data_IF_664097569648
#
_entry.id   IF_664097569648
#
_cell.length_a   1.000
_cell.length_b   1.000
_cell.length_c   1.000
_cell.angle_alpha   90.00
_cell.angle_beta   90.00
_cell.angle_gamma   90.00
#
_symmetry.space_group_name_H-M   'P 1'
#
loop_
_entity.id
_entity.type
_entity.pdbx_description
1 polymer ?
2 non-polymer ?
3 non-polymer ?
4 water ?
#
# COMPACT_ATOMS: atom_id res chain seq x y z
N UNK A 6 4.62 12.27 23.29
CA UNK A 6 6.01 11.80 23.57
C UNK A 6 6.08 10.32 23.28
N UNK A 7 5.31 9.93 22.28
CA UNK A 7 5.05 8.54 21.89
C UNK A 7 5.51 8.37 20.47
N UNK A 8 5.84 7.14 20.08
CA UNK A 8 6.10 6.80 18.67
C UNK A 8 4.83 7.10 17.89
N UNK A 9 3.64 6.97 18.52
CA UNK A 9 2.41 7.49 17.89
C UNK A 9 2.41 9.01 17.88
N UNK A 10 2.26 9.62 16.70
CA UNK A 10 2.22 11.08 16.52
C UNK A 10 0.80 11.54 16.48
N UNK A 11 -0.07 10.88 15.74
CA UNK A 11 -1.51 11.20 15.75
C UNK A 11 -2.32 10.07 15.19
N UNK A 12 -3.61 10.16 15.44
CA UNK A 12 -4.62 9.19 14.99
C UNK A 12 -5.77 9.99 14.39
N UNK A 13 -6.26 9.56 13.24
CA UNK A 13 -7.42 10.22 12.57
C UNK A 13 -8.41 9.13 12.15
N UNK A 14 -9.68 9.34 12.46
CA UNK A 14 -10.80 8.55 11.93
C UNK A 14 -11.54 7.80 13.00
N UNK A 15 -12.77 7.38 12.66
CA UNK A 15 -13.66 6.52 13.46
C UNK A 15 -14.64 5.87 12.48
N UNK A 16 -15.42 4.91 12.93
CA UNK A 16 -16.31 4.09 12.07
C UNK A 16 -17.40 4.97 11.48
N UNK A 17 -17.65 4.87 10.19
CA UNK A 17 -18.84 5.45 9.55
C UNK A 17 -18.58 5.87 8.15
N UNK A 18 -19.50 6.65 7.57
CA UNK A 18 -19.48 6.94 6.12
C UNK A 18 -19.33 8.44 5.88
N UNK A 19 -19.25 9.26 6.95
CA UNK A 19 -19.06 10.74 6.84
C UNK A 19 -17.61 11.05 6.51
N UNK A 20 -17.34 12.26 6.03
CA UNK A 20 -15.96 12.80 5.88
C UNK A 20 -15.20 12.57 7.20
N UNK A 21 -13.98 12.08 7.09
CA UNK A 21 -13.09 11.78 8.23
C UNK A 21 -13.50 10.53 8.94
N UNK A 22 -14.41 9.74 8.35
CA UNK A 22 -14.77 8.41 8.88
C UNK A 22 -14.38 7.35 7.85
N UNK A 23 -14.41 6.08 8.26
CA UNK A 23 -14.01 4.91 7.46
C UNK A 23 -14.88 3.70 7.80
N UNK A 24 -15.12 2.91 6.78
CA UNK A 24 -15.70 1.58 6.91
C UNK A 24 -14.58 0.56 6.73
N UNK A 25 -13.95 0.52 5.55
CA UNK A 25 -12.91 -0.49 5.26
C UNK A 25 -11.67 0.17 4.66
N UNK A 26 -10.87 0.77 5.51
CA UNK A 26 -9.69 1.56 5.12
C UNK A 26 -8.60 0.56 4.68
N UNK A 27 -8.12 0.66 3.47
CA UNK A 27 -7.14 -0.30 2.96
C UNK A 27 -5.90 0.43 2.50
N UNK A 28 -5.93 1.06 1.36
CA UNK A 28 -4.74 1.66 0.80
C UNK A 28 -4.37 2.96 1.50
N UNK A 29 -3.06 3.24 1.58
CA UNK A 29 -2.49 4.49 2.15
C UNK A 29 -1.33 4.91 1.28
N UNK A 30 -1.20 6.20 1.05
CA UNK A 30 -0.08 6.76 0.30
C UNK A 30 0.21 8.15 0.79
N UNK A 31 1.32 8.69 0.37
CA UNK A 31 1.74 10.04 0.74
C UNK A 31 2.26 10.80 -0.47
N UNK A 32 2.01 12.08 -0.48
CA UNK A 32 2.47 12.98 -1.54
C UNK A 32 3.65 13.77 -0.99
N UNK A 33 4.65 14.00 -1.84
CA UNK A 33 5.82 14.89 -1.59
C UNK A 33 5.37 16.29 -1.16
N UNK A 34 4.22 16.74 -1.66
CA UNK A 34 3.55 18.02 -1.29
C UNK A 34 3.10 18.00 0.19
N UNK A 35 3.31 16.88 0.89
CA UNK A 35 2.95 16.73 2.31
C UNK A 35 1.46 16.52 2.46
N UNK A 36 0.90 15.54 1.77
CA UNK A 36 -0.49 15.07 1.99
C UNK A 36 -0.48 13.58 2.27
N UNK A 37 -1.52 13.13 2.93
CA UNK A 37 -1.79 11.70 3.21
C UNK A 37 -3.06 11.34 2.47
N UNK A 38 -3.01 10.29 1.65
CA UNK A 38 -4.16 9.89 0.80
C UNK A 38 -4.57 8.49 1.20
N UNK A 39 -5.85 8.28 1.54
CA UNK A 39 -6.34 6.96 1.98
C UNK A 39 -7.54 6.53 1.16
N UNK A 40 -7.65 5.23 0.89
CA UNK A 40 -8.77 4.61 0.17
C UNK A 40 -9.61 3.80 1.15
N UNK A 41 -10.92 3.85 0.99
CA UNK A 41 -11.87 2.98 1.68
C UNK A 41 -12.57 2.14 0.64
N UNK A 42 -12.46 0.82 0.73
CA UNK A 42 -12.98 -0.11 -0.28
C UNK A 42 -14.51 -0.20 -0.16
N UNK A 43 -15.07 0.10 1.01
CA UNK A 43 -16.48 -0.15 1.33
C UNK A 43 -17.25 1.17 1.21
N UNK A 44 -16.64 2.29 1.58
CA UNK A 44 -17.23 3.65 1.33
C UNK A 44 -16.97 4.11 -0.09
N UNK A 45 -16.23 3.31 -0.87
CA UNK A 45 -15.98 3.51 -2.31
C UNK A 45 -15.50 4.97 -2.50
N UNK A 46 -14.52 5.42 -1.69
CA UNK A 46 -14.04 6.83 -1.72
C UNK A 46 -12.57 6.99 -1.36
N UNK A 47 -12.01 8.12 -1.77
CA UNK A 47 -10.61 8.55 -1.48
C UNK A 47 -10.70 9.79 -0.58
N UNK A 48 -9.91 9.82 0.51
CA UNK A 48 -9.88 11.02 1.41
C UNK A 48 -8.45 11.53 1.51
N UNK A 49 -8.32 12.84 1.48
CA UNK A 49 -7.00 13.53 1.44
C UNK A 49 -6.86 14.37 2.73
N UNK A 50 -5.76 14.21 3.43
CA UNK A 50 -5.43 14.88 4.70
C UNK A 50 -4.08 15.55 4.59
N UNK A 51 -3.82 16.57 5.42
CA UNK A 51 -2.48 17.20 5.58
C UNK A 51 -1.56 16.21 6.28
N UNK A 52 -0.26 16.53 6.33
CA UNK A 52 0.79 15.73 7.02
C UNK A 52 0.54 15.73 8.53
N UNK A 53 -0.33 16.58 9.03
CA UNK A 53 -0.69 16.60 10.47
C UNK A 53 -2.05 15.94 10.70
N UNK A 54 -2.73 15.43 9.68
CA UNK A 54 -4.01 14.71 9.87
C UNK A 54 -5.25 15.56 9.61
N UNK A 55 -5.09 16.82 9.21
CA UNK A 55 -6.27 17.69 8.98
C UNK A 55 -6.98 17.30 7.67
N UNK A 56 -8.30 17.14 7.74
CA UNK A 56 -9.15 16.77 6.58
C UNK A 56 -9.08 17.88 5.54
N UNK A 57 -8.74 17.54 4.30
CA UNK A 57 -8.79 18.46 3.16
C UNK A 57 -10.05 18.18 2.34
N UNK A 58 -10.18 17.01 1.70
CA UNK A 58 -11.36 16.70 0.83
C UNK A 58 -11.50 15.21 0.56
N UNK A 59 -12.70 14.83 0.14
CA UNK A 59 -13.10 13.45 -0.20
C UNK A 59 -13.59 13.45 -1.65
N UNK A 60 -13.30 12.40 -2.42
CA UNK A 60 -13.88 12.19 -3.77
C UNK A 60 -14.15 10.72 -4.01
N UNK A 61 -15.00 10.47 -4.99
CA UNK A 61 -15.37 9.12 -5.40
C UNK A 61 -16.84 9.04 -5.67
N UNK A 62 -17.17 8.69 -6.89
CA UNK A 62 -18.51 8.25 -7.29
C UNK A 62 -18.52 6.72 -7.38
N UNK A 63 -19.24 6.07 -6.43
CA UNK A 63 -19.67 4.64 -6.47
C UNK A 63 -20.09 4.26 -7.89
N UNK A 64 -19.57 3.16 -8.39
CA UNK A 64 -20.14 2.39 -9.51
C UNK A 64 -19.09 1.75 -10.37
N UNK A 65 -19.53 1.22 -11.50
CA UNK A 65 -18.78 0.26 -12.34
C UNK A 65 -18.37 0.92 -13.66
N UNK A 66 -18.74 2.18 -13.87
CA UNK A 66 -18.36 2.93 -15.10
C UNK A 66 -17.02 3.61 -14.91
N UNK A 67 -16.30 3.90 -15.99
CA UNK A 67 -15.04 4.63 -15.90
C UNK A 67 -15.29 5.96 -15.23
N UNK A 68 -14.40 6.33 -14.33
CA UNK A 68 -14.50 7.56 -13.53
C UNK A 68 -14.98 7.24 -12.14
N UNK A 69 -15.63 6.07 -11.98
CA UNK A 69 -16.35 5.64 -10.76
C UNK A 69 -15.49 4.60 -10.01
N UNK A 70 -15.73 4.49 -8.70
CA UNK A 70 -15.00 3.52 -7.81
C UNK A 70 -15.99 2.46 -7.34
N UNK A 71 -15.62 1.17 -7.44
CA UNK A 71 -16.46 0.06 -6.95
C UNK A 71 -15.84 -0.53 -5.68
N UNK A 72 -14.62 -1.03 -5.79
CA UNK A 72 -13.87 -1.57 -4.64
C UNK A 72 -12.44 -1.02 -4.68
N UNK A 73 -12.25 0.25 -4.30
CA UNK A 73 -10.91 0.82 -4.36
C UNK A 73 -10.03 0.33 -3.18
N UNK A 74 -8.96 -0.35 -3.49
CA UNK A 74 -8.22 -1.08 -2.45
C UNK A 74 -6.86 -0.41 -2.24
N UNK A 75 -6.13 -0.20 -3.30
CA UNK A 75 -4.75 0.23 -3.26
C UNK A 75 -4.65 1.64 -3.79
N UNK A 76 -3.78 2.48 -3.21
CA UNK A 76 -3.60 3.87 -3.67
C UNK A 76 -2.14 4.22 -3.61
N UNK A 77 -1.74 5.02 -4.55
CA UNK A 77 -0.39 5.54 -4.71
C UNK A 77 -0.49 6.94 -5.28
N UNK A 78 0.53 7.73 -5.06
CA UNK A 78 0.56 9.15 -5.46
C UNK A 78 1.77 9.31 -6.35
N UNK A 79 1.56 9.87 -7.54
CA UNK A 79 2.64 10.04 -8.52
C UNK A 79 3.42 11.31 -8.16
N UNK A 80 4.58 11.53 -8.78
CA UNK A 80 5.50 12.68 -8.50
C UNK A 80 4.78 14.01 -8.79
N UNK A 81 3.79 13.99 -9.70
CA UNK A 81 2.94 15.17 -10.03
C UNK A 81 1.72 15.25 -9.09
N UNK A 82 1.54 14.30 -8.17
CA UNK A 82 0.48 14.32 -7.15
C UNK A 82 -0.79 13.65 -7.64
N UNK A 83 -0.77 13.11 -8.86
CA UNK A 83 -1.91 12.34 -9.41
C UNK A 83 -2.18 11.18 -8.46
N UNK A 84 -3.44 10.83 -8.27
CA UNK A 84 -3.82 9.76 -7.30
C UNK A 84 -4.21 8.51 -8.09
N UNK A 85 -3.58 7.39 -7.76
CA UNK A 85 -3.64 6.13 -8.54
C UNK A 85 -4.35 5.09 -7.69
N UNK A 86 -5.48 4.62 -8.14
CA UNK A 86 -6.36 3.75 -7.33
C UNK A 86 -6.51 2.40 -8.04
N UNK A 87 -6.16 1.33 -7.35
CA UNK A 87 -6.45 -0.03 -7.79
C UNK A 87 -7.87 -0.38 -7.43
N UNK A 88 -8.70 -0.65 -8.42
CA UNK A 88 -10.10 -1.01 -8.20
C UNK A 88 -10.29 -2.49 -8.44
N UNK A 89 -10.35 -3.20 -7.36
CA UNK A 89 -10.31 -4.66 -7.38
C UNK A 89 -11.53 -5.18 -8.17
N UNK A 90 -12.67 -4.50 -8.06
CA UNK A 90 -13.96 -5.01 -8.63
C UNK A 90 -14.14 -4.48 -10.07
N UNK A 91 -13.76 -3.24 -10.35
CA UNK A 91 -13.80 -2.73 -11.76
C UNK A 91 -12.68 -3.39 -12.59
N UNK A 92 -11.67 -3.98 -11.94
CA UNK A 92 -10.56 -4.73 -12.59
C UNK A 92 -9.77 -3.77 -13.46
N UNK A 93 -9.55 -2.57 -12.96
CA UNK A 93 -8.65 -1.58 -13.62
C UNK A 93 -8.02 -0.65 -12.59
N UNK A 94 -7.06 0.14 -13.04
CA UNK A 94 -6.46 1.17 -12.20
C UNK A 94 -6.91 2.56 -12.71
N UNK A 95 -7.48 3.38 -11.84
CA UNK A 95 -7.95 4.75 -12.17
C UNK A 95 -6.87 5.75 -11.79
N UNK A 96 -6.57 6.67 -12.67
CA UNK A 96 -5.68 7.79 -12.33
C UNK A 96 -6.55 9.04 -12.26
N UNK A 97 -6.46 9.74 -11.15
CA UNK A 97 -7.12 11.02 -10.87
C UNK A 97 -6.05 12.13 -10.76
N UNK A 98 -6.47 13.37 -11.03
CA UNK A 98 -5.73 14.59 -10.65
C UNK A 98 -5.53 14.63 -9.14
N UNK A 99 -4.61 15.49 -8.64
CA UNK A 99 -4.46 15.69 -7.21
C UNK A 99 -5.73 16.23 -6.53
N UNK A 100 -6.70 16.74 -7.30
CA UNK A 100 -7.99 17.27 -6.78
C UNK A 100 -9.15 16.28 -6.99
N UNK A 101 -8.87 15.09 -7.53
CA UNK A 101 -9.87 14.00 -7.59
C UNK A 101 -10.65 13.97 -8.91
N UNK A 102 -10.11 14.60 -9.93
CA UNK A 102 -10.69 14.57 -11.30
C UNK A 102 -10.15 13.29 -12.03
N UNK A 103 -11.09 12.41 -12.41
CA UNK A 103 -10.81 11.23 -13.24
C UNK A 103 -10.05 11.68 -14.47
N UNK A 104 -8.98 10.98 -14.78
CA UNK A 104 -8.20 11.21 -16.02
C UNK A 104 -8.33 10.01 -16.96
N UNK A 105 -7.87 8.83 -16.52
CA UNK A 105 -8.00 7.62 -17.36
C UNK A 105 -7.88 6.41 -16.46
N UNK A 106 -8.12 5.28 -17.06
CA UNK A 106 -7.97 3.97 -16.41
C UNK A 106 -6.98 3.16 -17.22
N UNK A 107 -6.13 2.38 -16.55
CA UNK A 107 -5.11 1.55 -17.22
C UNK A 107 -5.29 0.11 -16.78
N UNK A 108 -4.99 -0.82 -17.70
CA UNK A 108 -4.91 -2.25 -17.46
C UNK A 108 -6.24 -2.91 -17.66
N UNK A 109 -7.27 -2.19 -18.13
CA UNK A 109 -8.57 -2.84 -18.40
C UNK A 109 -8.31 -3.99 -19.34
N UNK A 110 -8.86 -5.17 -19.04
CA UNK A 110 -8.75 -6.37 -19.90
C UNK A 110 -7.46 -7.13 -19.64
N UNK A 111 -6.49 -6.54 -18.95
CA UNK A 111 -5.25 -7.29 -18.60
C UNK A 111 -5.23 -7.64 -17.09
N UNK A 112 -5.77 -6.78 -16.27
CA UNK A 112 -5.81 -6.97 -14.78
C UNK A 112 -7.08 -7.71 -14.40
N UNK A 113 -7.00 -8.78 -13.65
CA UNK A 113 -8.20 -9.53 -13.24
C UNK A 113 -8.58 -9.22 -11.77
N UNK A 114 -7.67 -8.68 -10.97
CA UNK A 114 -7.94 -8.42 -9.56
C UNK A 114 -6.90 -7.51 -8.97
N UNK A 115 -6.78 -6.29 -9.52
CA UNK A 115 -5.74 -5.37 -9.10
C UNK A 115 -5.99 -4.89 -7.69
N UNK A 116 -5.03 -5.12 -6.83
CA UNK A 116 -5.22 -4.98 -5.40
C UNK A 116 -4.34 -3.83 -4.88
N UNK A 117 -3.07 -3.81 -5.29
CA UNK A 117 -2.05 -2.91 -4.74
C UNK A 117 -1.34 -2.15 -5.84
N UNK A 118 -0.88 -0.96 -5.53
CA UNK A 118 -0.20 -0.13 -6.53
C UNK A 118 0.97 0.60 -5.88
N UNK A 119 1.98 0.91 -6.68
CA UNK A 119 3.10 1.80 -6.31
C UNK A 119 3.55 2.54 -7.53
N UNK A 120 4.34 3.59 -7.30
CA UNK A 120 4.98 4.37 -8.40
C UNK A 120 6.49 4.18 -8.30
N UNK A 121 7.15 3.84 -9.40
CA UNK A 121 8.59 3.54 -9.36
C UNK A 121 9.36 4.85 -9.64
N UNK A 122 10.68 4.73 -9.74
CA UNK A 122 11.60 5.89 -9.78
C UNK A 122 11.65 6.47 -11.20
N UNK A 123 11.08 5.78 -12.19
CA UNK A 123 10.97 6.33 -13.58
C UNK A 123 9.51 6.69 -13.87
N UNK A 124 8.65 6.74 -12.86
CA UNK A 124 7.24 7.16 -13.01
C UNK A 124 6.36 6.03 -13.52
N UNK A 125 6.88 4.81 -13.64
CA UNK A 125 6.07 3.60 -13.94
C UNK A 125 5.08 3.35 -12.78
N UNK A 126 3.90 2.85 -13.11
CA UNK A 126 2.89 2.38 -12.16
C UNK A 126 3.05 0.87 -12.05
N UNK A 127 3.30 0.42 -10.83
CA UNK A 127 3.49 -1.01 -10.49
C UNK A 127 2.21 -1.49 -9.82
N UNK A 128 1.60 -2.51 -10.38
CA UNK A 128 0.29 -3.06 -9.92
C UNK A 128 0.47 -4.50 -9.53
N UNK A 129 0.04 -4.88 -8.34
CA UNK A 129 0.01 -6.30 -7.94
C UNK A 129 -1.42 -6.80 -8.01
N UNK A 130 -1.60 -7.88 -8.76
CA UNK A 130 -2.91 -8.47 -9.06
C UNK A 130 -3.06 -9.72 -8.20
N UNK A 131 -4.04 -9.69 -7.30
CA UNK A 131 -4.29 -10.80 -6.34
C UNK A 131 -5.05 -11.94 -7.02
N UNK A 132 -5.55 -11.77 -8.26
CA UNK A 132 -6.23 -12.88 -8.97
C UNK A 132 -5.25 -13.60 -9.91
N UNK A 133 -4.53 -12.89 -10.73
CA UNK A 133 -3.52 -13.52 -11.60
C UNK A 133 -2.22 -13.72 -10.83
N UNK A 134 -2.04 -13.11 -9.64
CA UNK A 134 -0.82 -13.28 -8.79
C UNK A 134 0.40 -12.81 -9.54
N UNK A 135 0.25 -11.70 -10.27
CA UNK A 135 1.32 -11.13 -11.09
C UNK A 135 1.56 -9.68 -10.69
N UNK A 136 2.73 -9.20 -11.07
CA UNK A 136 3.14 -7.80 -10.89
C UNK A 136 3.29 -7.21 -12.30
N UNK A 137 2.53 -6.14 -12.55
CA UNK A 137 2.49 -5.43 -13.83
C UNK A 137 3.22 -4.10 -13.67
N UNK A 138 3.90 -3.67 -14.72
CA UNK A 138 4.56 -2.35 -14.78
C UNK A 138 3.98 -1.63 -15.98
N UNK A 139 3.39 -0.48 -15.76
CA UNK A 139 2.72 0.35 -16.82
C UNK A 139 3.43 1.68 -16.93
N UNK A 140 3.36 2.31 -18.12
CA UNK A 140 3.57 3.79 -18.25
C UNK A 140 2.29 4.49 -17.81
N UNK A 141 2.37 5.74 -17.30
CA UNK A 141 1.16 6.51 -16.97
C UNK A 141 0.06 6.46 -18.03
N UNK A 142 0.45 6.44 -19.28
CA UNK A 142 -0.48 6.55 -20.44
C UNK A 142 -1.34 5.27 -20.54
N UNK A 143 -0.84 4.17 -19.95
CA UNK A 143 -1.56 2.89 -19.80
C UNK A 143 -0.80 1.75 -20.45
N UNK A 144 0.36 2.08 -21.03
CA UNK A 144 1.08 1.13 -21.91
C UNK A 144 1.72 0.09 -21.02
N UNK A 145 1.53 -1.19 -21.28
CA UNK A 145 2.21 -2.24 -20.46
C UNK A 145 3.68 -2.31 -20.86
N UNK A 146 4.60 -2.28 -19.90
CA UNK A 146 6.03 -2.34 -20.19
C UNK A 146 6.62 -3.61 -19.57
N UNK A 147 5.96 -4.23 -18.59
CA UNK A 147 6.52 -5.45 -17.97
C UNK A 147 5.51 -6.20 -17.11
N UNK A 148 5.73 -7.49 -16.96
CA UNK A 148 4.85 -8.37 -16.19
C UNK A 148 5.70 -9.53 -15.70
N UNK A 149 5.51 -9.91 -14.46
CA UNK A 149 6.15 -11.12 -13.88
C UNK A 149 5.29 -11.69 -12.75
N UNK A 150 5.66 -12.87 -12.27
CA UNK A 150 4.90 -13.59 -11.25
C UNK A 150 4.10 -14.75 -11.81
N UNK A 151 2.97 -15.01 -11.18
CA UNK A 151 2.12 -16.18 -11.46
C UNK A 151 1.78 -16.87 -10.14
N UNK A 152 0.63 -17.51 -10.08
CA UNK A 152 0.19 -18.16 -8.84
C UNK A 152 1.16 -19.29 -8.51
N UNK A 153 1.62 -19.31 -7.26
CA UNK A 153 2.43 -20.43 -6.71
C UNK A 153 3.17 -20.05 -5.47
N UNK A 154 3.97 -20.96 -4.93
CA UNK A 154 4.78 -20.76 -3.72
C UNK A 154 6.27 -20.67 -4.06
N UNK A 155 6.68 -20.78 -5.33
CA UNK A 155 8.11 -20.67 -5.67
C UNK A 155 8.54 -19.20 -5.60
N UNK A 156 9.85 -18.93 -5.56
CA UNK A 156 10.35 -17.55 -5.42
C UNK A 156 9.85 -16.65 -6.55
N UNK A 157 9.59 -17.21 -7.74
CA UNK A 157 9.15 -16.39 -8.91
C UNK A 157 7.63 -16.28 -8.93
N UNK A 158 6.92 -16.90 -7.99
CA UNK A 158 5.43 -16.92 -7.96
C UNK A 158 4.94 -16.25 -6.67
N UNK A 159 3.63 -15.97 -6.61
CA UNK A 159 2.94 -15.37 -5.45
C UNK A 159 1.70 -16.20 -5.18
N UNK A 160 1.37 -16.34 -3.91
CA UNK A 160 0.16 -17.06 -3.49
C UNK A 160 -1.01 -16.10 -3.36
N UNK A 161 -0.79 -14.90 -2.87
CA UNK A 161 -1.83 -13.86 -2.75
C UNK A 161 -1.22 -12.51 -2.38
N UNK A 162 -0.65 -11.82 -3.36
CA UNK A 162 0.05 -10.57 -3.10
C UNK A 162 -0.94 -9.41 -3.03
N UNK A 163 -0.90 -8.59 -1.99
CA UNK A 163 -1.86 -7.50 -1.87
C UNK A 163 -1.16 -6.15 -1.98
N UNK A 164 0.11 -6.03 -1.62
CA UNK A 164 0.74 -4.69 -1.60
C UNK A 164 2.14 -4.77 -2.21
N UNK A 165 2.64 -3.61 -2.59
CA UNK A 165 3.91 -3.48 -3.32
C UNK A 165 4.56 -2.15 -3.00
N UNK A 166 5.87 -2.11 -3.05
CA UNK A 166 6.66 -0.89 -2.82
C UNK A 166 7.86 -0.95 -3.79
N UNK A 167 8.54 0.16 -3.94
CA UNK A 167 9.73 0.26 -4.83
C UNK A 167 10.83 0.95 -4.01
N UNK A 168 12.05 0.50 -4.14
CA UNK A 168 13.20 1.05 -3.36
C UNK A 168 14.03 1.92 -4.30
N UNK A 169 15.23 2.27 -3.84
CA UNK A 169 16.04 3.39 -4.38
C UNK A 169 16.68 2.90 -5.64
N UNK A 170 16.80 1.58 -5.75
CA UNK A 170 17.36 0.87 -6.95
C UNK A 170 16.25 0.51 -7.94
N UNK A 171 15.03 1.04 -7.73
CA UNK A 171 13.85 0.74 -8.55
C UNK A 171 13.48 -0.73 -8.44
N UNK A 172 13.94 -1.41 -7.39
CA UNK A 172 13.57 -2.82 -7.11
C UNK A 172 12.18 -2.85 -6.50
N UNK A 173 11.47 -3.91 -6.80
CA UNK A 173 10.05 -4.11 -6.43
C UNK A 173 10.03 -5.04 -5.21
N UNK A 174 9.30 -4.61 -4.20
CA UNK A 174 9.13 -5.33 -2.94
C UNK A 174 7.64 -5.68 -2.81
N UNK A 175 7.33 -6.96 -2.77
CA UNK A 175 5.95 -7.48 -2.79
C UNK A 175 5.72 -8.19 -1.48
N UNK A 176 4.60 -7.91 -0.83
CA UNK A 176 4.16 -8.73 0.29
C UNK A 176 3.21 -9.80 -0.19
N UNK A 177 3.42 -11.00 0.31
CA UNK A 177 2.62 -12.17 -0.05
C UNK A 177 1.77 -12.58 1.13
N UNK A 178 0.53 -12.07 1.18
CA UNK A 178 -0.41 -12.24 2.30
C UNK A 178 -0.58 -13.72 2.65
N UNK A 179 -0.64 -14.57 1.66
CA UNK A 179 -0.97 -16.01 1.86
C UNK A 179 0.30 -16.84 2.06
N UNK A 180 1.50 -16.32 1.69
CA UNK A 180 2.80 -17.08 1.82
C UNK A 180 3.58 -16.62 3.04
N UNK A 181 3.15 -15.54 3.71
CA UNK A 181 3.81 -15.06 4.93
C UNK A 181 5.25 -14.62 4.63
N UNK A 182 5.42 -13.96 3.50
CA UNK A 182 6.78 -13.58 3.04
C UNK A 182 6.78 -12.24 2.35
N UNK A 183 7.97 -11.74 2.19
CA UNK A 183 8.20 -10.55 1.39
C UNK A 183 9.24 -10.93 0.34
N UNK A 184 8.98 -10.59 -0.90
CA UNK A 184 9.88 -10.96 -1.98
C UNK A 184 10.32 -9.71 -2.72
N UNK A 185 11.60 -9.71 -3.14
CA UNK A 185 12.21 -8.54 -3.78
C UNK A 185 12.73 -8.91 -5.14
N UNK A 186 12.41 -8.08 -6.13
CA UNK A 186 12.71 -8.30 -7.57
C UNK A 186 13.37 -7.07 -8.17
N UNK A 187 14.21 -7.26 -9.21
CA UNK A 187 14.71 -6.15 -10.06
C UNK A 187 13.52 -5.53 -10.78
N UNK A 188 13.70 -4.33 -11.33
CA UNK A 188 12.64 -3.62 -12.12
C UNK A 188 12.14 -4.51 -13.27
N UNK A 189 13.01 -5.37 -13.81
CA UNK A 189 12.72 -6.25 -14.98
C UNK A 189 12.01 -7.54 -14.54
N UNK A 190 11.81 -7.77 -13.25
CA UNK A 190 11.11 -8.99 -12.78
C UNK A 190 12.03 -10.08 -12.31
N UNK A 191 13.33 -9.84 -12.26
CA UNK A 191 14.26 -10.86 -11.78
C UNK A 191 14.18 -10.94 -10.25
N UNK A 192 13.97 -12.16 -9.75
CA UNK A 192 13.89 -12.46 -8.31
C UNK A 192 15.28 -12.19 -7.73
N UNK A 193 15.32 -11.47 -6.62
CA UNK A 193 16.58 -11.15 -5.90
C UNK A 193 16.63 -11.94 -4.61
N UNK A 194 15.65 -11.79 -3.73
CA UNK A 194 15.64 -12.54 -2.47
C UNK A 194 14.27 -12.43 -1.78
N UNK A 195 14.05 -13.34 -0.85
CA UNK A 195 12.84 -13.39 -0.01
C UNK A 195 13.25 -13.32 1.45
N UNK A 196 12.32 -12.86 2.27
CA UNK A 196 12.47 -12.96 3.74
C UNK A 196 11.10 -13.04 4.39
N UNK A 197 11.10 -13.43 5.65
CA UNK A 197 9.86 -13.64 6.39
C UNK A 197 9.42 -15.08 6.30
N UNK A 198 8.71 -15.51 7.31
CA UNK A 198 8.14 -16.88 7.42
C UNK A 198 6.95 -16.81 8.36
N UNK A 199 6.16 -17.86 8.41
CA UNK A 199 4.91 -17.91 9.16
C UNK A 199 5.23 -17.91 10.65
N UNK A 200 4.64 -17.00 11.43
CA UNK A 200 4.77 -17.08 12.88
C UNK A 200 4.67 -15.73 13.57
N UNK A 201 5.03 -15.71 14.87
CA UNK A 201 4.96 -14.48 15.72
C UNK A 201 6.33 -14.05 16.19
N UNK A 202 7.39 -14.73 15.83
CA UNK A 202 8.74 -14.30 16.20
C UNK A 202 9.19 -13.09 15.41
N UNK A 203 10.27 -12.48 15.81
CA UNK A 203 10.84 -11.32 15.09
C UNK A 203 11.12 -11.78 13.67
N UNK A 204 10.60 -11.03 12.70
CA UNK A 204 10.77 -11.32 11.27
C UNK A 204 9.89 -12.42 10.78
N UNK A 205 8.89 -12.81 11.53
CA UNK A 205 7.83 -13.73 11.09
C UNK A 205 6.56 -12.97 10.89
N UNK A 206 5.67 -13.53 10.10
CA UNK A 206 4.38 -12.90 9.78
C UNK A 206 3.23 -13.86 9.91
N UNK A 207 2.05 -13.29 10.16
CA UNK A 207 0.72 -13.92 9.99
C UNK A 207 -0.09 -13.03 9.02
N UNK A 208 0.32 -13.03 7.81
CA UNK A 208 -0.37 -12.37 6.66
C UNK A 208 0.14 -10.94 6.49
N UNK A 209 1.32 -10.73 5.87
CA UNK A 209 1.79 -9.38 5.64
C UNK A 209 0.88 -8.56 4.72
N UNK A 210 0.79 -7.28 4.97
CA UNK A 210 -0.02 -6.33 4.17
C UNK A 210 0.86 -5.19 3.73
N UNK A 211 0.61 -4.01 4.24
CA UNK A 211 1.23 -2.81 3.70
C UNK A 211 2.73 -2.89 3.68
N UNK A 212 3.36 -2.21 2.73
CA UNK A 212 4.81 -2.17 2.69
C UNK A 212 5.29 -0.81 2.16
N UNK A 213 6.39 -0.34 2.69
CA UNK A 213 7.05 0.92 2.27
C UNK A 213 8.54 0.74 2.39
N UNK A 214 9.29 1.47 1.62
CA UNK A 214 10.79 1.43 1.70
C UNK A 214 11.29 2.86 1.92
N UNK A 215 12.17 3.06 2.88
CA UNK A 215 12.71 4.39 3.19
C UNK A 215 13.96 4.70 2.35
N UNK A 216 14.53 5.90 2.50
CA UNK A 216 15.60 6.44 1.63
C UNK A 216 16.89 5.64 1.86
N UNK A 217 16.95 4.94 3.00
CA UNK A 217 18.11 4.11 3.40
C UNK A 217 17.92 2.64 2.99
N UNK A 218 16.80 2.30 2.33
CA UNK A 218 16.48 0.95 1.84
C UNK A 218 15.89 0.06 2.93
N UNK A 219 15.55 0.60 4.08
CA UNK A 219 14.82 -0.18 5.12
C UNK A 219 13.42 -0.49 4.60
N UNK A 220 12.97 -1.70 4.83
CA UNK A 220 11.67 -2.17 4.36
C UNK A 220 10.75 -2.25 5.58
N UNK A 221 9.62 -1.57 5.49
CA UNK A 221 8.64 -1.48 6.61
C UNK A 221 7.39 -2.23 6.21
N UNK A 222 6.99 -3.21 7.03
CA UNK A 222 5.95 -4.20 6.66
C UNK A 222 4.90 -4.31 7.78
N UNK A 223 3.66 -4.07 7.42
CA UNK A 223 2.50 -4.31 8.30
C UNK A 223 2.11 -5.79 8.26
N UNK A 224 1.71 -6.31 9.41
CA UNK A 224 1.46 -7.76 9.69
C UNK A 224 0.00 -7.82 10.13
N UNK A 225 -0.91 -8.17 9.23
CA UNK A 225 -2.37 -8.07 9.45
C UNK A 225 -2.76 -8.96 10.63
N UNK A 226 -2.31 -10.20 10.62
CA UNK A 226 -2.73 -11.20 11.58
C UNK A 226 -2.12 -11.01 12.93
N UNK A 227 -0.96 -10.40 12.98
CA UNK A 227 -0.23 -10.16 14.24
C UNK A 227 -0.46 -8.74 14.73
N UNK A 228 -1.16 -7.89 13.97
CA UNK A 228 -1.45 -6.48 14.34
C UNK A 228 -0.20 -5.74 14.78
N UNK A 229 0.80 -5.72 13.92
CA UNK A 229 2.07 -5.07 14.25
C UNK A 229 2.79 -4.67 13.00
N UNK A 230 3.77 -3.79 13.13
CA UNK A 230 4.54 -3.29 11.96
C UNK A 230 6.01 -3.53 12.23
N UNK A 231 6.68 -4.20 11.29
CA UNK A 231 8.12 -4.52 11.49
C UNK A 231 8.97 -3.68 10.56
N UNK A 232 10.14 -3.34 11.02
CA UNK A 232 11.13 -2.63 10.22
C UNK A 232 12.31 -3.57 9.98
N UNK A 233 12.72 -3.66 8.76
CA UNK A 233 13.85 -4.53 8.33
C UNK A 233 14.91 -3.70 7.64
N UNK A 234 16.17 -4.17 7.65
CA UNK A 234 17.15 -3.59 6.77
C UNK A 234 16.94 -4.09 5.35
N UNK A 235 17.77 -3.55 4.47
CA UNK A 235 17.63 -3.77 3.01
C UNK A 235 17.88 -5.23 2.62
N UNK A 236 18.44 -6.05 3.49
CA UNK A 236 18.71 -7.48 3.29
C UNK A 236 17.60 -8.31 3.93
N UNK A 237 16.58 -7.68 4.51
CA UNK A 237 15.47 -8.41 5.17
C UNK A 237 15.84 -8.88 6.56
N UNK A 238 16.75 -8.20 7.21
CA UNK A 238 17.06 -8.47 8.65
C UNK A 238 16.15 -7.65 9.55
N UNK A 239 15.46 -8.28 10.49
CA UNK A 239 14.58 -7.60 11.46
C UNK A 239 15.38 -6.58 12.24
N UNK A 240 14.85 -5.37 12.34
CA UNK A 240 15.43 -4.27 13.16
C UNK A 240 14.54 -3.97 14.34
N UNK A 241 13.25 -3.73 14.16
CA UNK A 241 12.38 -3.33 15.29
C UNK A 241 10.92 -3.49 14.94
N UNK A 242 10.10 -3.45 15.97
CA UNK A 242 8.67 -3.17 15.81
C UNK A 242 8.46 -1.68 15.93
N UNK A 243 7.48 -1.14 15.21
CA UNK A 243 6.95 0.21 15.49
C UNK A 243 6.23 0.11 16.85
N UNK A 244 6.46 1.05 17.74
CA UNK A 244 5.88 0.97 19.09
C UNK A 244 4.43 1.46 19.07
N UNK A 245 3.49 0.54 18.96
CA UNK A 245 2.05 0.80 18.84
C UNK A 245 1.37 0.72 20.19
N UNK A 246 2.11 0.57 21.27
CA UNK A 246 1.57 0.23 22.60
C UNK A 246 0.48 1.22 23.05
N UNK A 247 0.61 2.51 22.75
CA UNK A 247 -0.32 3.48 23.34
C UNK A 247 -1.75 3.24 22.76
N UNK A 248 -1.84 2.84 21.51
CA UNK A 248 -3.11 2.65 20.78
C UNK A 248 -2.90 1.48 19.83
N UNK A 249 -3.06 0.25 20.32
CA UNK A 249 -2.71 -0.94 19.54
C UNK A 249 -3.45 -0.96 18.20
N UNK A 250 -2.81 -1.59 17.24
CA UNK A 250 -3.41 -1.87 15.92
C UNK A 250 -4.37 -3.04 16.06
N UNK A 251 -5.25 -3.17 15.08
CA UNK A 251 -6.15 -4.32 14.88
C UNK A 251 -6.32 -4.53 13.38
N UNK A 252 -5.56 -5.47 12.82
CA UNK A 252 -5.67 -5.81 11.39
C UNK A 252 -5.20 -4.67 10.50
N UNK A 253 -3.94 -4.25 10.59
CA UNK A 253 -3.45 -3.22 9.69
C UNK A 253 -3.37 -3.65 8.24
N UNK A 254 -3.56 -2.68 7.37
CA UNK A 254 -3.58 -2.84 5.90
C UNK A 254 -2.47 -1.97 5.32
N UNK A 255 -2.80 -0.96 4.51
CA UNK A 255 -1.76 -0.14 3.86
C UNK A 255 -0.79 0.56 4.85
N UNK A 256 0.38 0.91 4.31
CA UNK A 256 1.52 1.55 4.98
C UNK A 256 2.08 2.58 3.98
N UNK A 257 2.47 3.75 4.42
CA UNK A 257 3.23 4.71 3.58
C UNK A 257 4.18 5.54 4.44
N UNK A 258 5.26 6.00 3.84
CA UNK A 258 6.19 6.95 4.46
C UNK A 258 5.85 8.35 3.96
N UNK A 259 5.73 9.29 4.85
CA UNK A 259 5.43 10.69 4.52
C UNK A 259 6.75 11.43 4.24
N UNK A 260 6.64 12.62 3.65
CA UNK A 260 7.76 13.54 3.38
C UNK A 260 8.40 14.00 4.70
N UNK A 261 7.64 14.01 5.80
CA UNK A 261 8.18 14.47 7.11
C UNK A 261 8.65 13.28 7.96
N UNK A 262 8.85 12.11 7.35
CA UNK A 262 9.60 10.96 7.88
C UNK A 262 8.77 10.10 8.85
N UNK A 263 7.43 10.20 8.81
CA UNK A 263 6.49 9.34 9.62
C UNK A 263 6.00 8.13 8.78
N UNK A 264 5.71 7.06 9.46
CA UNK A 264 5.08 5.86 8.90
C UNK A 264 3.60 6.00 9.19
N UNK A 265 2.77 5.98 8.16
CA UNK A 265 1.30 6.02 8.34
C UNK A 265 0.75 4.67 8.01
N UNK A 266 -0.13 4.20 8.85
CA UNK A 266 -0.74 2.87 8.69
C UNK A 266 -2.25 3.00 8.68
N UNK A 267 -2.88 2.25 7.78
CA UNK A 267 -4.34 2.01 7.82
C UNK A 267 -4.65 0.98 8.88
N UNK A 268 -5.09 1.43 10.05
CA UNK A 268 -5.43 0.52 11.16
C UNK A 268 -6.89 0.06 10.97
N UNK A 269 -7.14 -0.80 9.99
CA UNK A 269 -8.49 -0.98 9.40
C UNK A 269 -9.46 -1.43 10.48
N UNK A 270 -9.01 -2.35 11.35
CA UNK A 270 -9.88 -2.93 12.41
C UNK A 270 -10.34 -1.87 13.41
N UNK A 271 -9.63 -0.77 13.54
CA UNK A 271 -9.98 0.37 14.44
C UNK A 271 -10.52 1.58 13.63
N UNK A 272 -10.77 1.41 12.34
CA UNK A 272 -11.45 2.41 11.51
C UNK A 272 -10.72 3.75 11.54
N UNK A 273 -9.39 3.74 11.48
CA UNK A 273 -8.58 4.98 11.54
C UNK A 273 -7.25 4.78 10.84
N UNK A 274 -6.52 5.88 10.61
CA UNK A 274 -5.10 5.82 10.28
C UNK A 274 -4.29 6.47 11.40
N UNK A 275 -3.08 5.98 11.55
CA UNK A 275 -2.15 6.38 12.62
C UNK A 275 -0.80 6.69 12.01
N UNK A 276 -0.21 7.79 12.43
CA UNK A 276 1.14 8.18 12.04
C UNK A 276 2.13 7.94 13.17
N UNK A 277 3.30 7.41 12.83
CA UNK A 277 4.35 7.01 13.79
C UNK A 277 5.65 7.68 13.43
N UNK A 278 6.40 8.08 14.45
CA UNK A 278 7.87 8.21 14.30
C UNK A 278 8.45 6.78 14.32
N UNK A 279 9.53 6.55 13.60
CA UNK A 279 10.36 5.31 13.76
C UNK A 279 11.81 5.75 13.55
N UNK A 280 12.73 5.07 14.19
CA UNK A 280 14.02 5.68 14.63
C UNK A 280 15.03 5.60 13.47
N UNK A 281 14.75 4.83 12.42
CA UNK A 281 15.74 4.62 11.32
C UNK A 281 15.59 5.79 10.32
X LIG B 1 -3.77 -2.38 -24.47
X LIG B 1 -4.61 -3.54 -24.38
X LIG B 1 -3.06 -2.40 -25.73
X LIG B 1 -2.82 -2.39 -23.37
X LIG B 1 -4.58 -1.20 -24.39
X LIG C 1 -7.25 -13.11 -0.35
X LIG C 1 -5.92 -13.05 -0.94
X LIG C 1 -7.42 -14.41 0.28
X LIG C 1 -7.39 -12.08 0.65
X LIG C 1 -8.25 -12.92 -1.36
X LIG D 1 7.33 -23.39 -10.98
X LIG D 1 8.43 -24.32 -11.20
X LIG D 1 6.64 -23.19 -12.25
X LIG D 1 6.38 -23.97 -10.01
X LIG D 1 7.85 -22.11 -10.50
X LIG E 1 -4.57 -7.32 17.92
X LIG E 1 -4.70 -6.07 18.60
X LIG E 1 -4.84 -8.55 18.78
X LIG E 1 -4.59 -8.29 20.17
X LIG E 1 -6.24 -9.09 18.60
X LIG E 1 -6.47 -10.28 19.36
#
# INVERSE_FOLDING_TARGET
>A
SMNPIEDELVFRVGSRGREKGEFTNLQGVSAASSGRIVVADSNNQCIQVFSNEGQFKFRFGVRGRSPGQLQRPTGVAVDTNGDIIVADYDNRWVSIFSPEGKFKTKIGAGRLMGPKGVAVDRNGHIIVVDNKSCCVFTFQPNGKLVGRFGGRGATDRHFAGPHFVAVNNKNEIVVTDFHNHSVKVYSADGEFLFKFGSHGEGNGQFNAPTGVAVDSNGNIIVADWGNSRIQVFDSSGSFLSYINTSAEPLYGPQGLALTSDGHVVVADAGNHCFKAYRYLQ
>B hetero
1 SO4 S O1 O2 O3 O4
>C hetero
1 SO4 S O1 O2 O3 O4
>D hetero
1 SO4 S O1 O2 O3 O4
>E hetero
1 GOL C1 O1 C2 O2 C3 O3
#
